data_IF_528702798024
#
_entry.id   IF_528702798024
#
_cell.length_a   1.000
_cell.length_b   1.000
_cell.length_c   1.000
_cell.angle_alpha   90.00
_cell.angle_beta   90.00
_cell.angle_gamma   90.00
#
_symmetry.space_group_name_H-M   'P 1'
#
loop_
_entity.id
_entity.type
_entity.pdbx_description
1 polymer ?
#
# COMPACT_ATOMS: atom_id res chain seq x y z
N UNK A 1 -3.82 2.02 -28.40
CA UNK A 1 -3.14 3.59 -28.21
C UNK A 1 -3.94 4.27 -26.88
N UNK A 2 -3.65 3.69 -25.84
CA UNK A 2 -4.35 3.69 -24.41
C UNK A 2 -3.27 2.31 -23.79
N UNK A 3 -3.34 3.07 -22.58
CA UNK A 3 -3.24 2.91 -20.99
C UNK A 3 -3.49 2.16 -19.81
N UNK A 4 -4.63 1.59 -20.11
CA UNK A 4 -5.01 1.09 -19.36
C UNK A 4 -4.20 0.10 -18.26
N UNK A 5 -3.14 -0.20 -18.67
CA UNK A 5 -2.42 -1.07 -17.78
C UNK A 5 -2.12 -0.37 -16.53
N UNK A 6 -1.47 1.02 -16.04
CA UNK A 6 -1.47 1.86 -15.00
C UNK A 6 -2.52 2.41 -14.34
N UNK A 7 -3.53 1.81 -14.52
CA UNK A 7 -4.50 2.52 -13.35
C UNK A 7 -4.93 2.08 -12.20
N UNK A 8 -4.95 0.61 -12.45
CA UNK A 8 -4.64 -0.50 -11.06
C UNK A 8 -3.56 0.03 -10.08
N UNK A 9 -2.48 0.45 -10.85
CA UNK A 9 -1.50 0.76 -9.57
C UNK A 9 -1.66 2.16 -9.05
N UNK A 10 -1.97 2.90 -9.58
CA UNK A 10 -2.65 3.95 -9.68
C UNK A 10 -3.36 4.19 -8.35
N UNK A 11 -4.32 3.44 -8.41
CA UNK A 11 -5.45 3.39 -7.59
C UNK A 11 -5.26 2.63 -6.37
N UNK A 12 -4.17 2.13 -6.30
CA UNK A 12 -3.75 1.13 -5.10
C UNK A 12 -2.94 2.16 -3.93
N UNK A 13 -1.81 2.59 -5.12
CA UNK A 13 -0.65 3.07 -4.52
C UNK A 13 -1.65 4.52 -3.63
N UNK A 14 -2.72 5.13 -4.38
CA UNK A 14 -3.69 5.90 -3.92
C UNK A 14 -4.22 5.57 -2.17
N UNK A 15 -4.62 4.28 -2.38
CA UNK A 15 -5.08 3.68 -0.82
C UNK A 15 -3.75 3.51 0.00
N UNK A 16 -2.69 3.06 -0.48
CA UNK A 16 -2.03 2.77 0.73
C UNK A 16 -1.29 3.71 1.08
N UNK A 17 -0.92 4.81 0.09
CA UNK A 17 0.06 6.03 0.72
C UNK A 17 -0.54 6.85 1.84
N UNK A 18 -2.14 7.01 2.35
CA UNK A 18 -2.23 7.36 3.80
C UNK A 18 -2.26 6.94 5.06
N UNK A 19 -2.37 5.06 4.56
CA UNK A 19 -1.76 3.85 5.50
C UNK A 19 -0.37 4.40 6.22
N UNK A 20 0.81 5.07 5.30
CA UNK A 20 2.14 4.94 5.31
C UNK A 20 2.31 6.31 6.55
N UNK A 21 1.56 6.98 7.09
CA UNK A 21 1.34 8.36 7.43
C UNK A 21 2.02 8.40 9.34
N UNK A 22 0.83 7.21 9.68
CA UNK A 22 0.91 6.69 10.78
C UNK A 22 1.68 5.42 11.33
N UNK A 23 1.66 5.46 12.81
CA UNK A 23 2.92 3.90 13.13
C UNK A 23 1.82 2.76 13.64
N UNK A 24 0.14 3.03 13.28
CA UNK A 24 -0.83 1.62 13.53
C UNK A 24 -0.58 0.42 12.60
N UNK A 25 -0.46 -0.54 13.03
CA UNK A 25 -0.52 -1.40 12.04
C UNK A 25 -1.85 -1.97 10.78
N UNK A 26 -1.15 -1.94 10.04
CA UNK A 26 -2.00 -2.46 8.69
C UNK A 26 -2.70 -3.81 8.48
N UNK A 27 -3.99 -3.88 8.21
CA UNK A 27 -4.78 -5.19 8.06
C UNK A 27 -5.81 -5.26 7.23
N UNK A 28 -5.37 -4.27 6.07
CA UNK A 28 -6.91 -3.82 5.32
C UNK A 28 -6.39 -4.71 3.56
N UNK A 29 -5.71 -5.19 3.95
CA UNK A 29 -4.94 -5.91 2.32
C UNK A 29 -5.02 -7.48 2.49
N UNK A 30 -4.58 -8.12 1.49
CA UNK A 30 -3.71 -9.63 1.68
C UNK A 30 -2.59 -9.69 2.58
N UNK A 31 -2.21 -10.52 3.01
CA UNK A 31 -1.19 -11.33 4.14
C UNK A 31 0.05 -10.76 3.61
N UNK A 32 0.58 -10.27 2.69
CA UNK A 32 1.58 -10.17 1.68
C UNK A 32 2.15 -8.56 2.09
N UNK A 33 0.56 -7.90 1.47
CA UNK A 33 0.86 -6.32 1.32
C UNK A 33 1.19 -6.03 2.75
N UNK A 34 0.07 -6.45 4.10
CA UNK A 34 0.14 -5.95 4.90
C UNK A 34 1.34 -6.29 5.63
N UNK A 35 1.80 -7.58 5.75
CA UNK A 35 3.33 -7.54 6.26
C UNK A 35 4.41 -6.90 5.64
N UNK A 36 4.41 -6.11 4.76
CA UNK A 36 5.31 -5.66 3.82
C UNK A 36 5.09 -4.07 4.24
N UNK A 37 3.94 -3.72 4.46
CA UNK A 37 4.12 -2.05 4.80
C UNK A 37 3.99 -1.83 6.44
N UNK A 38 3.88 -3.12 7.36
CA UNK A 38 4.05 -3.08 8.77
C UNK A 38 5.53 -3.66 9.00
N UNK A 39 6.20 -4.05 8.28
CA UNK A 39 7.44 -4.41 7.86
C UNK A 39 8.71 -3.06 7.62
N UNK A 40 8.34 -2.33 6.42
CA UNK A 40 8.96 -0.80 6.53
C UNK A 40 8.59 0.20 7.96
N UNK A 41 7.25 -0.06 8.27
CA UNK A 41 7.14 0.97 9.39
C UNK A 41 7.67 0.75 10.76
N UNK A 42 7.75 -0.14 10.61
CA UNK A 42 9.05 -0.94 11.90
C UNK A 42 10.44 -0.74 11.67
N UNK A 43 10.89 -0.62 10.33
CA UNK A 43 12.72 0.10 9.77
C UNK A 43 12.98 1.23 9.74
N UNK A 44 11.48 2.60 10.06
CA UNK A 44 11.70 3.46 9.93
C UNK A 44 11.96 4.56 11.07
#
# INVERSE_FOLDING_TARGET
FDQWGVELGKELAGKILPELQDKRPVRSHDSSTNGLINCYKAMR
#
